data_IF_858530549672
#
_entry.id   IF_858530549672
#
_cell.length_a   1.000
_cell.length_b   1.000
_cell.length_c   1.000
_cell.angle_alpha   90.00
_cell.angle_beta   90.00
_cell.angle_gamma   90.00
#
_symmetry.space_group_name_H-M   'P 1'
#
loop_
_entity.id
_entity.type
_entity.pdbx_description
1 polymer ?
#
# COMPACT_ATOMS: atom_id res chain seq x y z
N UNK A 1 -23.08 9.96 -19.60
CA UNK A 1 -22.86 9.29 -20.49
C UNK A 1 -24.02 8.92 -21.93
N UNK A 2 -25.24 9.36 -20.83
CA UNK A 2 -26.76 9.59 -21.48
C UNK A 2 -26.97 10.13 -22.83
N UNK A 3 -26.22 11.57 -22.64
CA UNK A 3 -26.61 12.29 -24.13
C UNK A 3 -25.90 12.73 -24.75
N UNK A 4 -24.90 11.68 -25.12
CA UNK A 4 -23.78 11.74 -25.86
C UNK A 4 -23.97 10.98 -27.14
N UNK A 5 -24.12 12.26 -28.58
CA UNK A 5 -24.26 11.93 -29.87
C UNK A 5 -23.26 11.70 -30.56
N UNK A 6 -21.77 12.25 -30.18
CA UNK A 6 -20.83 12.11 -31.33
C UNK A 6 -19.50 11.59 -30.11
N UNK A 7 -18.58 10.94 -31.23
CA UNK A 7 -17.63 10.26 -30.53
C UNK A 7 -16.44 11.33 -29.86
N UNK A 8 -15.94 12.55 -30.77
CA UNK A 8 -15.61 14.12 -30.32
C UNK A 8 -16.22 14.09 -28.55
N UNK A 9 -17.45 14.08 -28.16
CA UNK A 9 -18.03 14.64 -26.82
C UNK A 9 -17.85 13.78 -26.06
N UNK A 10 -17.67 12.25 -26.51
CA UNK A 10 -17.58 10.60 -25.59
C UNK A 10 -16.05 11.17 -25.19
N UNK A 11 -15.18 11.54 -25.90
CA UNK A 11 -13.78 11.82 -25.42
C UNK A 11 -13.85 13.24 -24.64
N UNK A 12 -13.96 14.25 -25.25
CA UNK A 12 -14.41 15.37 -24.11
C UNK A 12 -14.50 14.70 -23.14
N UNK A 13 -16.00 14.40 -22.31
CA UNK A 13 -16.39 13.52 -21.29
C UNK A 13 -15.36 12.98 -20.13
N UNK A 14 -14.85 12.17 -21.42
CA UNK A 14 -13.54 11.06 -20.63
C UNK A 14 -12.97 11.84 -20.28
N UNK A 15 -11.97 13.01 -20.97
CA UNK A 15 -10.66 13.78 -20.56
C UNK A 15 -11.06 14.67 -19.60
N UNK A 16 -12.55 15.20 -19.33
CA UNK A 16 -12.80 16.15 -18.01
C UNK A 16 -13.21 15.07 -16.82
N UNK A 17 -13.82 14.16 -16.98
CA UNK A 17 -13.88 13.03 -15.92
C UNK A 17 -12.48 12.84 -15.31
N UNK A 18 -11.19 12.35 -16.15
CA UNK A 18 -9.78 11.96 -15.84
C UNK A 18 -9.60 13.05 -14.98
N UNK A 19 -9.73 14.07 -15.92
CA UNK A 19 -8.91 15.29 -15.06
C UNK A 19 -9.46 15.50 -13.88
N UNK A 20 -10.51 15.29 -13.35
CA UNK A 20 -11.47 15.92 -12.23
C UNK A 20 -11.15 14.70 -11.29
N UNK A 21 -10.96 13.08 -11.76
CA UNK A 21 -10.86 12.21 -10.86
C UNK A 21 -8.90 11.64 -11.12
N UNK A 22 -8.38 12.49 -11.40
CA UNK A 22 -6.58 12.31 -11.08
C UNK A 22 -6.49 13.02 -10.02
N UNK A 23 -6.96 14.38 -9.30
CA UNK A 23 -6.70 15.06 -8.40
C UNK A 23 -7.43 14.23 -6.94
N UNK A 24 -8.38 13.49 -7.28
CA UNK A 24 -8.63 13.09 -5.88
C UNK A 24 -7.78 11.99 -5.30
N UNK A 25 -7.12 11.32 -5.55
CA UNK A 25 -6.76 10.48 -4.43
C UNK A 25 -5.30 10.92 -4.19
N UNK A 26 -4.62 11.63 -4.73
CA UNK A 26 -3.75 12.52 -4.03
C UNK A 26 -3.85 13.68 -3.19
N UNK A 27 -5.13 14.20 -3.79
CA UNK A 27 -5.35 15.25 -2.64
C UNK A 27 -5.91 14.56 -1.68
N UNK A 28 -6.60 13.16 -1.24
CA UNK A 28 -7.27 12.85 -0.25
C UNK A 28 -5.86 12.29 0.65
N UNK A 29 -4.99 12.27 0.00
CA UNK A 29 -3.83 11.27 0.59
C UNK A 29 -2.81 12.27 1.04
N UNK A 30 -2.69 13.41 0.69
CA UNK A 30 -2.43 14.52 1.18
C UNK A 30 -3.29 15.24 2.25
N UNK A 31 -4.50 15.46 2.03
CA UNK A 31 -4.83 16.12 3.47
C UNK A 31 -4.91 15.41 4.59
N UNK A 32 -4.94 13.37 4.44
CA UNK A 32 -4.89 12.74 5.55
C UNK A 32 -3.70 13.01 5.85
N UNK A 33 -2.55 13.49 5.37
CA UNK A 33 -1.22 13.42 5.71
C UNK A 33 -0.82 14.79 6.62
N UNK A 34 -1.75 15.47 6.23
CA UNK A 34 -1.67 17.26 6.96
C UNK A 34 -2.33 16.56 8.34
N UNK A 35 -3.39 16.52 8.81
CA UNK A 35 -4.24 16.30 9.70
C UNK A 35 -3.67 15.23 10.94
N UNK A 36 -3.05 14.02 10.30
CA UNK A 36 -3.07 12.99 11.08
C UNK A 36 -1.65 12.19 11.11
N UNK A 37 -1.02 11.51 12.26
CA UNK A 37 0.23 11.35 12.87
C UNK A 37 0.28 9.84 12.06
N UNK A 38 1.36 9.97 11.43
CA UNK A 38 1.94 8.50 10.95
C UNK A 38 1.62 7.52 11.00
N UNK A 39 1.43 6.77 12.58
CA UNK A 39 1.05 5.56 12.71
C UNK A 39 -0.22 5.60 12.43
N UNK A 40 -1.16 6.35 12.66
CA UNK A 40 -2.51 6.27 12.56
C UNK A 40 -2.74 6.45 10.88
N UNK A 41 -1.92 7.05 10.20
CA UNK A 41 -1.58 7.94 8.64
C UNK A 41 -1.81 6.29 7.90
N UNK A 42 -1.04 5.24 8.31
CA UNK A 42 -0.82 3.99 7.46
C UNK A 42 -2.80 3.40 7.50
N UNK A 43 -3.41 3.11 8.85
CA UNK A 43 -4.74 2.42 9.12
C UNK A 43 -5.66 3.29 8.26
N UNK A 44 -5.67 4.60 8.42
CA UNK A 44 -6.78 5.34 7.70
C UNK A 44 -6.26 5.35 6.26
N UNK A 45 -5.35 5.57 5.52
CA UNK A 45 -5.20 5.59 4.01
C UNK A 45 -5.87 3.53 3.60
N UNK A 46 -5.40 2.55 4.46
CA UNK A 46 -5.85 1.81 4.20
C UNK A 46 -7.26 1.50 3.95
N UNK A 47 -8.16 1.74 4.78
CA UNK A 47 -9.31 2.58 4.80
C UNK A 47 -9.89 2.81 3.70
N UNK A 48 -9.36 4.06 3.44
CA UNK A 48 -9.42 4.87 2.10
C UNK A 48 -9.28 4.09 0.70
N UNK A 49 -8.64 3.04 0.63
CA UNK A 49 -8.27 2.47 -0.85
C UNK A 49 -9.12 0.91 -0.59
N UNK A 50 -9.50 0.32 0.73
CA UNK A 50 -10.23 -0.55 0.66
C UNK A 50 -11.57 -0.03 0.44
N UNK A 51 -12.31 0.96 0.65
CA UNK A 51 -13.61 1.89 0.49
C UNK A 51 -13.34 2.20 -1.15
N UNK A 52 -12.53 2.43 -1.45
CA UNK A 52 -12.76 2.51 -3.04
C UNK A 52 -12.40 1.39 -3.92
N UNK A 53 -12.24 0.37 -3.70
CA UNK A 53 -12.43 -1.24 -4.29
C UNK A 53 -13.33 -1.58 -4.08
N UNK A 54 -14.26 -1.51 -2.65
CA UNK A 54 -15.53 -2.03 -2.17
C UNK A 54 -16.29 -0.98 -2.95
N UNK A 55 -16.34 -0.01 -3.41
CA UNK A 55 -17.38 0.93 -4.32
C UNK A 55 -17.21 0.20 -5.95
N UNK A 56 -16.15 0.16 -6.54
CA UNK A 56 -16.09 -0.62 -7.86
C UNK A 56 -16.36 -1.67 -7.43
N UNK A 57 -16.40 -2.65 -6.49
CA UNK A 57 -17.35 -4.15 -6.71
C UNK A 57 -19.12 -3.75 -6.49
N UNK A 58 -19.36 -3.00 -5.68
CA UNK A 58 -20.90 -2.56 -5.91
C UNK A 58 -21.58 -2.05 -7.55
N UNK A 59 -20.37 -0.87 -8.08
CA UNK A 59 -20.58 -0.88 -9.94
C UNK A 59 -20.42 -1.56 -10.75
N UNK A 60 -19.99 -2.51 -10.64
CA UNK A 60 -20.32 -3.50 -11.27
C UNK A 60 -21.45 -4.35 -11.22
N UNK A 61 -21.62 -4.72 -10.36
CA UNK A 61 -22.82 -5.75 -10.05
C UNK A 61 -24.56 -4.98 -10.43
N UNK A 62 -23.97 -3.23 -9.91
CA UNK A 62 -25.26 -2.46 -10.34
C UNK A 62 -25.48 -2.03 -11.97
N UNK A 63 -24.42 -2.34 -12.19
CA UNK A 63 -24.30 -2.05 -13.86
C UNK A 63 -24.86 -3.37 -14.56
N UNK A 64 -24.74 -4.54 -14.19
CA UNK A 64 -24.98 -5.63 -14.61
C UNK A 64 -26.65 -6.16 -14.49
N UNK A 65 -27.02 -5.84 -13.41
CA UNK A 65 -28.16 -5.67 -12.90
C UNK A 65 -29.14 -4.25 -13.88
N UNK A 66 -28.45 -3.22 -14.22
CA UNK A 66 -28.78 -2.49 -15.38
C UNK A 66 -29.08 -3.51 -16.45
N UNK A 67 -27.51 -3.87 -17.18
CA UNK A 67 -27.78 -4.29 -18.22
C UNK A 67 -29.00 -5.60 -18.64
N UNK A 68 -29.42 -6.43 -17.49
CA UNK A 68 -30.40 -7.13 -17.44
C UNK A 68 -32.17 -6.68 -16.94
N UNK A 69 -32.84 -5.55 -17.11
CA UNK A 69 -33.46 -5.10 -17.52
C UNK A 69 -34.24 -4.29 -18.66
N UNK A 70 -33.38 -4.93 -19.94
CA UNK A 70 -34.37 -4.67 -20.67
C UNK A 70 -35.22 -5.48 -21.36
N UNK A 71 -36.39 -5.45 -20.71
CA UNK A 71 -37.44 -6.11 -21.42
C UNK A 71 -38.36 -7.00 -20.10
N UNK A 72 -38.51 -6.87 -18.99
CA UNK A 72 -39.55 -6.87 -18.14
C UNK A 72 -41.00 -7.06 -18.53
N UNK A 73 -41.35 -8.40 -19.25
CA UNK A 73 -42.20 -9.07 -20.07
C UNK A 73 -41.82 -10.28 -20.04
N UNK A 74 -43.27 -11.06 -19.67
CA UNK A 74 -43.69 -11.81 -20.28
C UNK A 74 -42.80 -13.21 -20.38
N UNK A 75 -42.13 -13.87 -19.06
CA UNK A 75 -41.13 -15.13 -19.14
C UNK A 75 -41.97 -16.80 -18.10
N UNK A 76 -41.58 -17.42 -18.62
CA UNK A 76 -41.86 -18.64 -18.10
C UNK A 76 -41.15 -19.36 -16.46
N UNK A 77 -41.92 -20.08 -15.72
CA UNK A 77 -41.30 -20.24 -14.55
C UNK A 77 -40.03 -20.77 -14.79
N UNK A 78 -39.62 -21.72 -15.36
CA UNK A 78 -38.59 -22.42 -15.55
C UNK A 78 -37.02 -21.46 -15.56
N UNK A 79 -37.33 -20.25 -16.19
CA UNK A 79 -36.56 -19.45 -16.36
C UNK A 79 -36.03 -18.90 -15.09
N UNK A 80 -36.55 -19.00 -14.35
CA UNK A 80 -36.42 -17.96 -12.20
C UNK A 80 -35.35 -19.20 -11.93
N UNK A 81 -35.32 -20.42 -11.99
CA UNK A 81 -34.52 -21.40 -11.48
C UNK A 81 -33.32 -21.33 -11.71
N UNK A 82 -32.80 -21.24 -13.29
CA UNK A 82 -31.58 -20.36 -13.76
C UNK A 82 -30.92 -19.08 -13.22
N UNK A 83 -32.29 -17.68 -12.84
CA UNK A 83 -31.69 -16.68 -12.11
C UNK A 83 -31.86 -16.97 -10.69
N UNK A 84 -32.22 -17.76 -10.02
CA UNK A 84 -31.71 -18.20 -8.47
C UNK A 84 -30.66 -18.58 -7.86
N UNK A 85 -30.21 -19.72 -8.93
CA UNK A 85 -29.07 -20.53 -9.35
C UNK A 85 -27.54 -19.34 -9.04
N UNK A 86 -28.03 -18.28 -10.30
CA UNK A 86 -27.10 -17.45 -10.80
C UNK A 86 -26.74 -16.30 -9.52
N UNK A 87 -28.00 -15.99 -8.73
CA UNK A 87 -27.69 -15.43 -7.49
C UNK A 87 -27.34 -16.00 -6.56
N UNK A 88 -27.33 -17.05 -5.95
CA UNK A 88 -26.12 -17.61 -5.03
C UNK A 88 -24.80 -17.52 -5.27
N UNK A 89 -24.87 -18.01 -6.44
CA UNK A 89 -23.12 -18.06 -7.09
C UNK A 89 -22.47 -16.82 -7.08
N UNK A 90 -23.11 -15.66 -7.55
CA UNK A 90 -23.20 -14.25 -7.68
C UNK A 90 -22.97 -13.93 -6.55
N UNK A 91 -23.51 -14.10 -4.64
CA UNK A 91 -23.40 -13.67 -3.67
C UNK A 91 -22.34 -13.91 -3.62
N UNK A 92 -22.02 -15.13 -3.41
CA UNK A 92 -20.71 -15.52 -2.88
C UNK A 92 -19.47 -15.17 -3.92
N UNK A 93 -19.32 -15.47 -4.78
CA UNK A 93 -18.31 -14.83 -5.95
C UNK A 93 -18.00 -12.95 -6.02
N UNK A 94 -19.20 -12.54 -5.42
CA UNK A 94 -19.34 -11.23 -5.03
C UNK A 94 -18.88 -10.87 -3.72
N UNK A 95 -18.93 -11.58 -2.53
CA UNK A 95 -18.78 -11.45 -1.21
C UNK A 95 -16.96 -12.14 -1.45
N UNK A 96 -16.46 -13.02 -2.07
CA UNK A 96 -14.96 -13.06 -2.43
C UNK A 96 -14.45 -12.10 -3.67
N UNK A 97 -15.07 -11.54 -3.95
CA UNK A 97 -14.36 -10.09 -4.67
C UNK A 97 -13.92 -9.22 -4.03
N UNK A 98 -15.09 -8.98 -2.97
CA UNK A 98 -14.68 -7.66 -2.01
C UNK A 98 -14.13 -7.97 -1.08
N UNK A 99 -13.82 -9.53 -0.28
CA UNK A 99 -12.73 -9.65 0.67
C UNK A 99 -11.38 -9.60 -0.50
N UNK A 100 -11.55 -10.15 -1.14
CA UNK A 100 -9.86 -9.96 -2.09
C UNK A 100 -9.90 -8.80 -2.56
N UNK A 101 -10.76 -7.64 -2.90
CA UNK A 101 -10.36 -6.39 -3.28
C UNK A 101 -10.08 -5.76 -2.09
N UNK A 102 -10.33 -5.98 -0.73
CA UNK A 102 -10.46 -5.23 0.45
C UNK A 102 -9.04 -5.52 0.86
N UNK A 103 -8.34 -6.90 0.93
CA UNK A 103 -7.55 -6.86 1.53
C UNK A 103 -6.11 -6.56 0.37
N UNK A 104 -6.42 -6.74 -1.28
CA UNK A 104 -5.23 -6.14 -2.62
C UNK A 104 -4.75 -4.68 -2.14
N UNK A 105 -6.11 -3.49 -2.03
CA UNK A 105 -5.77 -2.40 -2.14
C UNK A 105 -4.68 -1.85 -1.28
N UNK A 106 -5.19 -2.50 0.15
CA UNK A 106 -4.36 -1.37 1.15
C UNK A 106 -2.65 -2.12 1.60
N UNK A 107 -2.53 -3.64 0.56
CA UNK A 107 -1.06 -3.93 0.42
C UNK A 107 -0.43 -2.91 -0.11
N UNK A 108 -0.87 -2.31 -1.10
CA UNK A 108 0.13 -1.68 -2.13
C UNK A 108 0.49 -0.26 -1.56
N UNK A 109 -0.49 0.36 -0.70
CA UNK A 109 -0.26 1.40 0.23
C UNK A 109 0.96 1.04 1.35
N UNK A 110 0.77 -0.22 1.97
CA UNK A 110 1.23 -0.93 3.49
C UNK A 110 2.66 -0.67 2.95
N UNK A 111 2.96 -1.28 1.61
CA UNK A 111 4.67 -1.75 0.94
C UNK A 111 4.84 -0.09 1.17
N UNK A 112 4.04 0.67 0.13
CA UNK A 112 4.75 1.86 0.24
C UNK A 112 5.28 2.71 1.40
N UNK A 113 4.45 2.99 2.07
CA UNK A 113 4.61 2.88 3.77
C UNK A 113 5.77 2.57 4.50
N UNK A 114 5.79 1.06 4.41
CA UNK A 114 7.21 0.60 4.74
C UNK A 114 8.38 0.63 4.22
N UNK A 115 8.26 0.57 2.44
CA UNK A 115 9.83 1.17 2.38
C UNK A 115 9.87 2.44 2.48
N UNK A 116 9.32 3.37 2.37
CA UNK A 116 9.47 5.15 2.96
C UNK A 116 9.60 5.18 4.38
N UNK A 117 9.77 4.12 5.38
CA UNK A 117 9.96 4.23 6.11
C UNK A 117 11.05 3.79 6.81
N UNK A 118 11.35 2.06 6.00
CA UNK A 118 12.87 2.06 6.22
C UNK A 118 14.35 2.66 5.28
N UNK A 119 14.00 3.75 4.50
CA UNK A 119 14.76 4.18 3.52
C UNK A 119 15.02 5.79 4.28
N UNK A 120 15.83 6.58 4.71
CA UNK A 120 15.95 7.25 5.60
C UNK A 120 16.90 8.83 4.58
N UNK A 121 17.88 8.23 3.77
CA UNK A 121 18.02 9.54 2.50
C UNK A 121 16.80 9.88 1.55
N UNK A 122 16.50 10.97 1.73
CA UNK A 122 15.55 11.74 0.79
C UNK A 122 15.74 10.83 -0.71
N UNK A 123 16.87 11.42 -1.38
CA UNK A 123 17.12 10.81 -2.89
C UNK A 123 17.40 8.95 -3.15
N UNK A 124 17.43 8.15 -2.28
CA UNK A 124 17.67 6.86 -1.89
C UNK A 124 15.78 6.30 -2.56
N UNK A 125 15.25 6.99 -1.11
CA UNK A 125 13.97 6.62 -0.98
C UNK A 125 13.29 7.16 -2.07
N UNK A 126 13.72 8.04 -3.02
CA UNK A 126 12.69 8.49 -4.35
C UNK A 126 12.61 7.61 -5.30
N UNK A 127 14.02 7.27 -5.44
CA UNK A 127 14.80 6.50 -6.71
C UNK A 127 14.10 4.84 -6.11
N UNK A 128 13.73 3.96 -4.33
CA UNK A 128 13.75 3.05 -4.35
C UNK A 128 11.73 3.12 -4.50
N UNK A 129 11.32 4.05 -4.02
CA UNK A 129 9.78 4.32 -4.35
C UNK A 129 9.48 3.93 -6.04
N UNK A 130 10.05 4.72 -6.54
CA UNK A 130 10.43 5.05 -8.26
C UNK A 130 10.12 3.16 -8.89
N UNK A 131 11.23 2.97 -8.80
CA UNK A 131 11.88 1.57 -9.04
C UNK A 131 10.50 0.64 -8.59
N UNK A 132 10.27 0.28 -7.06
CA UNK A 132 8.87 -0.08 -6.79
C UNK A 132 8.38 0.19 -7.67
N UNK A 133 7.35 1.35 -7.93
CA UNK A 133 5.93 1.88 -8.79
C UNK A 133 6.54 0.84 -10.20
N UNK A 134 7.55 1.38 -10.91
CA UNK A 134 7.86 0.60 -12.39
C UNK A 134 8.04 -0.75 -12.27
N UNK A 135 8.63 -1.77 -11.01
CA UNK A 135 8.09 -3.07 -11.11
C UNK A 135 6.25 -3.52 -11.08
N UNK A 136 5.61 -2.46 -10.28
CA UNK A 136 4.26 -2.66 -10.14
C UNK A 136 3.58 -2.58 -11.62
N UNK A 137 3.76 -1.97 -12.18
CA UNK A 137 3.34 -1.55 -13.67
C UNK A 137 3.62 -2.83 -14.85
N UNK A 138 4.81 -3.59 -14.53
CA UNK A 138 5.29 -4.57 -15.20
C UNK A 138 4.02 -6.16 -15.24
N UNK A 139 3.71 -5.75 -13.86
CA UNK A 139 2.69 -6.93 -13.06
C UNK A 139 1.21 -7.02 -14.00
N UNK A 140 0.71 -5.54 -14.22
CA UNK A 140 -0.38 -5.37 -14.76
C UNK A 140 -0.22 -5.98 -16.84
N UNK A 141 1.14 -5.96 -17.15
CA UNK A 141 0.91 -6.53 -18.40
C UNK A 141 1.02 -8.15 -18.33
N UNK A 142 1.89 -8.49 -17.41
CA UNK A 142 1.64 -10.08 -17.21
C UNK A 142 0.50 -10.37 -16.78
N UNK A 143 -0.41 -10.02 -16.22
CA UNK A 143 -1.72 -9.96 -15.37
C UNK A 143 -2.86 -10.21 -16.70
N UNK A 144 -2.70 -9.44 -17.37
CA UNK A 144 -3.61 -9.31 -18.82
C UNK A 144 -3.46 -10.56 -19.40
N UNK A 145 -2.45 -11.24 -19.80
CA UNK A 145 -2.28 -12.58 -20.42
C UNK A 145 -2.53 -13.64 -19.51
N UNK A 146 -2.73 -13.61 -18.23
CA UNK A 146 -2.84 -14.84 -17.62
C UNK A 146 -4.14 -15.54 -18.06
N UNK A 147 -5.18 -15.24 -17.79
CA UNK A 147 -6.23 -15.75 -18.09
C UNK A 147 -6.94 -16.22 -19.55
N UNK A 148 -6.63 -17.03 -20.25
CA UNK A 148 -6.83 -17.30 -21.73
C UNK A 148 -7.79 -17.99 -21.72
N UNK A 149 -8.73 -17.77 -22.62
CA UNK A 149 -10.12 -18.49 -22.97
C UNK A 149 -10.36 -20.05 -23.26
N UNK A 150 -9.29 -20.54 -24.30
CA UNK A 150 -8.78 -22.09 -23.68
C UNK A 150 -8.74 -22.14 -22.92
N UNK A 151 -8.60 -22.16 -21.54
CA UNK A 151 -8.37 -22.86 -20.31
C UNK A 151 -9.62 -22.70 -19.42
N UNK A 152 -10.72 -21.89 -19.75
CA UNK A 152 -12.44 -22.15 -20.14
C UNK A 152 -12.89 -24.22 -19.62
N UNK A 153 -13.61 -24.12 -18.54
CA UNK A 153 -13.96 -23.10 -17.56
C UNK A 153 -13.30 -22.71 -15.93
N UNK A 154 -12.37 -23.03 -15.67
CA UNK A 154 -12.09 -23.48 -14.51
C UNK A 154 -10.45 -23.01 -14.51
N UNK A 155 -9.75 -21.88 -15.71
CA UNK A 155 -8.71 -21.35 -15.77
C UNK A 155 -7.58 -21.81 -14.44
N UNK A 156 -7.43 -23.02 -14.30
CA UNK A 156 -6.65 -23.49 -12.79
C UNK A 156 -5.25 -23.01 -13.45
N UNK A 157 -4.72 -22.55 -14.55
CA UNK A 157 -2.73 -22.08 -14.77
C UNK A 157 -3.19 -21.21 -14.58
N UNK A 158 -4.10 -20.11 -14.56
CA UNK A 158 -3.94 -18.56 -14.27
C UNK A 158 -4.53 -18.67 -12.25
N UNK A 159 -5.32 -19.50 -12.16
CA UNK A 159 -5.16 -19.49 -10.58
C UNK A 159 -3.86 -20.09 -9.99
N UNK A 160 -3.24 -20.59 -10.46
CA UNK A 160 -1.94 -21.46 -9.83
C UNK A 160 -0.99 -20.53 -9.93
N UNK A 161 -0.65 -19.74 -11.09
CA UNK A 161 0.51 -18.86 -11.14
C UNK A 161 -0.09 -17.76 -9.86
N UNK A 162 -1.30 -17.24 -9.80
CA UNK A 162 -1.46 -16.52 -8.95
C UNK A 162 -1.01 -16.69 -7.45
N UNK A 163 -1.29 -17.76 -7.67
CA UNK A 163 -1.48 -18.42 -6.04
C UNK A 163 0.21 -18.52 -5.52
N UNK A 164 0.62 -18.97 -6.89
CA UNK A 164 2.02 -18.60 -6.59
C UNK A 164 2.64 -17.38 -6.60
N UNK A 165 2.44 -16.60 -7.11
CA UNK A 165 2.80 -14.92 -6.40
C UNK A 165 2.32 -14.81 -4.97
N UNK A 166 1.25 -15.05 -4.91
CA UNK A 166 1.69 -14.69 -3.52
C UNK A 166 2.13 -15.48 -2.67
N UNK A 167 2.07 -16.52 -2.86
CA UNK A 167 3.22 -17.97 -2.11
C UNK A 167 4.48 -16.63 -1.72
N UNK A 168 5.16 -16.39 -3.40
CA UNK A 168 6.54 -16.01 -3.28
C UNK A 168 5.94 -14.41 -2.66
N UNK A 169 5.26 -13.85 -2.05
CA UNK A 169 5.33 -12.93 -1.64
C UNK A 169 5.23 -13.14 -0.26
N UNK A 170 4.74 -14.47 0.32
CA UNK A 170 4.62 -14.57 1.98
C UNK A 170 6.21 -14.89 2.20
N UNK A 171 6.86 -15.34 1.50
CA UNK A 171 8.24 -16.15 1.44
C UNK A 171 9.22 -14.76 1.82
N UNK A 172 9.05 -14.09 0.74
CA UNK A 172 10.10 -12.51 0.79
C UNK A 172 9.18 -11.82 2.12
N UNK A 173 8.01 -11.44 2.29
CA UNK A 173 7.87 -11.17 3.94
C UNK A 173 8.23 -11.57 4.86
N UNK A 174 8.39 -12.92 4.91
CA UNK A 174 9.46 -13.54 5.75
C UNK A 174 10.76 -13.30 5.92
N UNK A 175 11.57 -13.27 4.49
CA UNK A 175 12.60 -13.03 4.68
C UNK A 175 12.64 -11.85 5.16
N UNK A 176 12.59 -10.82 4.72
CA UNK A 176 12.49 -9.25 4.90
C UNK A 176 12.63 -9.46 7.29
N UNK A 177 11.26 -9.74 7.32
CA UNK A 177 11.02 -9.55 8.19
C UNK A 177 11.93 -10.48 9.45
N UNK A 178 12.87 -11.85 9.18
CA UNK A 178 13.71 -11.74 9.60
C UNK A 178 14.86 -11.43 9.79
N UNK A 179 15.58 -11.23 8.44
CA UNK A 179 16.31 -10.46 7.66
C UNK A 179 16.47 -8.95 8.67
N UNK A 180 15.40 -8.05 8.76
CA UNK A 180 15.37 -7.08 9.36
C UNK A 180 15.61 -6.95 11.06
N UNK A 181 14.36 -8.18 11.42
CA UNK A 181 14.75 -8.50 13.30
C UNK A 181 16.31 -8.95 13.34
N UNK A 182 17.09 -9.76 12.57
CA UNK A 182 18.70 -10.45 12.80
C UNK A 182 19.27 -8.96 12.69
N UNK A 183 19.28 -7.67 11.57
CA UNK A 183 19.94 -6.60 11.58
C UNK A 183 20.15 -5.55 12.80
N UNK A 184 18.65 -6.19 13.35
CA UNK A 184 18.26 -4.73 14.25
C UNK A 184 18.87 -5.51 15.41
N UNK A 185 18.69 -6.95 15.36
CA UNK A 185 19.53 -7.40 16.60
C UNK A 185 21.40 -7.38 16.60
N UNK A 186 21.61 -7.39 15.37
CA UNK A 186 22.97 -7.11 15.08
C UNK A 186 23.62 -5.47 15.56
N UNK A 187 23.21 -4.51 14.84
CA UNK A 187 23.22 -3.32 15.62
C UNK A 187 22.98 -3.39 16.87
N UNK A 188 21.83 -3.67 17.45
CA UNK A 188 21.96 -3.63 18.96
C UNK A 188 23.37 -4.67 20.02
N UNK A 189 23.77 -5.66 19.09
CA UNK A 189 25.57 -6.08 19.84
C UNK A 189 26.47 -4.69 19.44
N UNK A 190 26.53 -4.59 18.44
CA UNK A 190 27.62 -3.38 17.84
C UNK A 190 27.21 -2.27 19.22
N UNK A 191 26.29 -1.43 18.83
CA UNK A 191 26.15 0.06 18.95
C UNK A 191 24.91 -0.17 20.82
N UNK A 192 25.14 -1.10 21.11
CA UNK A 192 24.12 -0.82 22.26
C UNK A 192 22.26 -1.14 21.84
N UNK A 193 21.47 -0.91 22.53
CA UNK A 193 19.85 -0.50 22.65
C UNK A 193 19.64 0.74 22.29
N UNK A 194 19.02 1.04 21.64
CA UNK A 194 18.35 2.55 21.63
C UNK A 194 17.84 3.27 22.58
N UNK A 195 17.76 4.19 23.13
CA UNK A 195 16.75 4.71 24.59
C UNK A 195 15.32 5.54 24.34
N UNK A 196 14.60 4.43 24.54
CA UNK A 196 13.45 5.24 24.26
C UNK A 196 13.30 6.81 24.74
N UNK A 197 13.99 7.71 26.03
CA UNK A 197 13.58 8.37 26.73
C UNK A 197 15.18 9.09 26.82
N UNK A 198 15.01 10.16 26.72
CA UNK A 198 16.38 11.10 27.20
C UNK A 198 15.89 12.15 28.49
N UNK A 199 16.84 11.91 29.51
CA UNK A 199 16.68 12.76 30.41
C UNK A 199 17.44 14.44 29.79
N UNK A 200 16.60 15.38 29.99
CA UNK A 200 17.36 16.45 29.55
C UNK A 200 17.97 16.75 30.78
N UNK A 201 19.14 18.09 30.54
CA UNK A 201 19.84 18.38 31.87
C UNK A 201 18.84 19.17 32.74
N UNK A 202 17.76 19.86 32.26
CA UNK A 202 16.99 20.61 33.31
C UNK A 202 16.04 18.95 34.23
N UNK A 203 16.72 18.09 33.98
CA UNK A 203 15.63 17.18 34.89
C UNK A 203 14.33 16.31 34.61
N UNK A 204 13.78 16.98 33.29
CA UNK A 204 12.61 16.24 32.67
C UNK A 204 12.79 15.08 31.67
N UNK A 205 12.16 14.60 32.04
CA UNK A 205 12.03 13.19 31.16
C UNK A 205 11.52 13.68 29.64
N UNK A 206 11.90 13.71 28.46
CA UNK A 206 10.85 13.76 27.30
C UNK A 206 11.19 12.43 26.67
N UNK A 207 9.76 11.98 26.02
CA UNK A 207 9.54 10.71 25.85
C UNK A 207 9.77 11.08 24.38
N UNK A 208 10.96 10.02 23.42
CA UNK A 208 11.34 10.18 21.83
C UNK A 208 10.45 9.59 21.47
N UNK A 209 9.73 10.76 20.51
CA UNK A 209 8.60 10.12 20.01
C UNK A 209 8.98 9.58 18.67
N UNK A 210 9.13 8.40 18.28
CA UNK A 210 9.94 8.11 17.71
C UNK A 210 9.34 8.24 15.74
N UNK A 211 9.55 9.46 16.01
CA UNK A 211 9.13 9.53 14.14
C UNK A 211 10.40 9.61 13.03
N UNK A 212 10.07 8.06 12.68
CA UNK A 212 11.23 6.85 12.01
C UNK A 212 11.42 8.09 10.53
N UNK A 213 11.06 9.28 9.56
CA UNK A 213 11.15 9.92 9.00
C UNK A 213 12.49 10.82 9.30
N UNK A 214 12.36 11.31 10.88
CA UNK A 214 13.70 12.52 11.63
C UNK A 214 14.14 11.54 12.56
N UNK A 215 15.79 11.67 12.00
CA UNK A 215 16.17 10.90 13.76
C UNK A 215 15.97 12.16 14.79
N UNK A 216 15.29 12.17 15.23
CA UNK A 216 15.23 12.64 16.46
C UNK A 216 15.85 12.54 17.45
N UNK A 217 17.93 13.29 17.32
CA UNK A 217 18.60 13.35 18.00
C UNK A 217 18.24 13.85 19.17
N UNK A 218 16.99 12.87 19.89
CA UNK A 218 17.36 12.84 21.40
C UNK A 218 18.47 11.65 21.92
N UNK A 219 19.32 12.25 21.52
CA UNK A 219 20.98 11.60 22.13
C UNK A 219 21.83 11.98 21.57
N UNK A 220 21.57 12.12 20.53
CA UNK A 220 22.79 12.22 19.34
C UNK A 220 23.63 13.37 20.11
N UNK A 221 23.22 14.46 20.83
CA UNK A 221 23.89 15.62 21.33
C UNK A 221 24.83 15.66 22.43
N UNK A 222 24.69 14.09 22.96
CA UNK A 222 25.44 13.70 24.33
C UNK A 222 27.06 13.32 23.57
N UNK A 223 28.03 13.94 24.46
CA UNK A 223 29.77 13.17 23.93
C UNK A 223 29.57 11.91 24.35
N UNK A 224 28.82 11.32 25.27
CA UNK A 224 29.44 10.10 25.39
C UNK A 224 28.82 9.51 24.37
N UNK A 225 27.59 9.49 23.54
CA UNK A 225 26.72 8.66 22.61
C UNK A 225 27.51 8.58 21.15
N UNK A 226 28.24 10.18 20.93
CA UNK A 226 29.35 10.44 19.84
C UNK A 226 30.76 9.90 20.27
N UNK A 227 30.82 9.04 21.15
CA UNK A 227 32.30 8.16 21.77
C UNK A 227 31.63 7.32 21.03
N UNK A 228 30.58 6.57 21.82
CA UNK A 228 29.88 5.07 21.45
C UNK A 228 29.90 4.95 20.13
N UNK A 229 29.48 6.02 19.47
CA UNK A 229 29.47 5.49 17.49
C UNK A 229 30.21 6.09 17.01
N UNK A 230 31.15 6.72 17.42
CA UNK A 230 33.39 6.65 16.73
C UNK A 230 32.47 7.98 16.12
N UNK A 231 31.25 9.21 16.14
CA UNK A 231 31.69 10.43 15.29
C UNK A 231 31.58 11.33 15.94
N UNK A 232 32.95 11.45 16.93
CA UNK A 232 33.54 12.48 17.71
C UNK A 232 34.26 13.77 16.84
N UNK A 233 34.53 12.83 15.41
CA UNK A 233 35.13 13.89 14.41
C UNK A 233 34.12 14.51 13.05
N UNK A 234 32.87 14.41 13.27
CA UNK A 234 31.80 14.60 12.47
C UNK A 234 31.15 15.36 13.08
N UNK A 235 31.00 16.51 11.95
CA UNK A 235 30.06 17.75 12.25
C UNK A 235 28.40 17.33 12.76
N UNK A 236 27.46 18.09 13.49
CA UNK A 236 26.45 17.49 13.29
C UNK A 236 25.34 17.50 12.11
N UNK A 237 25.96 18.09 11.19
CA UNK A 237 25.06 18.27 9.85
C UNK A 237 25.71 16.99 9.00
N UNK A 238 26.92 16.18 9.14
CA UNK A 238 27.23 15.46 8.35
C UNK A 238 26.52 13.84 8.99
N UNK A 239 26.39 13.88 10.73
CA UNK A 239 26.07 13.00 11.77
C UNK A 239 23.82 12.96 10.90
N UNK A 240 23.67 13.88 10.74
CA UNK A 240 21.76 14.08 10.45
C UNK A 240 22.21 13.55 8.95
N UNK A 241 23.24 13.88 8.53
CA UNK A 241 22.94 13.16 6.47
C UNK A 241 23.43 11.89 5.82
N UNK A 242 24.19 10.82 7.39
CA UNK A 242 24.36 9.65 7.34
C UNK A 242 22.95 8.63 7.17
N UNK A 243 21.80 9.29 7.61
CA UNK A 243 20.62 8.48 7.11
C UNK A 243 20.84 7.58 8.28
N UNK A 244 20.23 5.87 6.73
CA UNK A 244 19.95 4.62 7.55
C UNK A 244 21.47 4.21 7.93
N UNK A 245 22.79 4.77 7.55
CA UNK A 245 24.59 4.30 8.09
C UNK A 245 24.41 4.45 9.35
N UNK A 246 23.59 5.59 10.07
CA UNK A 246 23.83 6.06 11.26
C UNK A 246 23.72 4.94 12.23
N UNK A 247 24.54 4.50 13.18
CA UNK A 247 24.89 3.40 14.14
C UNK A 247 23.33 3.63 14.69
N UNK A 248 22.67 4.37 15.29
CA UNK A 248 21.85 4.20 15.77
C UNK A 248 20.36 4.11 15.07
N UNK A 249 20.35 3.84 13.97
CA UNK A 249 18.91 3.60 12.89
C UNK A 249 18.80 1.96 13.49
N UNK A 250 17.16 2.12 13.18
CA UNK A 250 16.85 0.61 13.54
C UNK A 250 15.63 0.52 11.99
N UNK A 251 15.46 -0.68 11.46
CA UNK A 251 14.23 -0.93 10.65
C UNK A 251 13.21 -1.07 11.14
N UNK A 252 12.13 -0.02 10.95
CA UNK A 252 10.87 -0.80 11.74
C UNK A 252 10.36 -2.36 11.07
N UNK A 253 9.54 -3.30 11.88
CA UNK A 253 9.23 -4.22 12.25
C UNK A 253 7.67 -4.48 11.92
#
# INVERSE_FOLDING_TARGET
MGLVKSYGDLLACRLFLGAFESGLFPGASFYLSSWYKRRELSWRVSILFSAAALAGAFGGVLAYGISKMTGVGGQEGWRWIFYLEAVKHLIINYLAVILAAGGLSPCIATCIAFLSGNISPHTKRATALAFMISVGNIGGVISGQLYRTQDAPRFILGHAVNLGFCAFGVINAVILLFGLRAENRRRDRLYGPTRSSVVLVSGESTSCETDVQNLDICGVGSEEDRRRWGYENMSEQEIRELGDQHAAWRYIL
#
